data_IF_766496542911
#
_entry.id   IF_766496542911
#
_cell.length_a   1.000
_cell.length_b   1.000
_cell.length_c   1.000
_cell.angle_alpha   90.00
_cell.angle_beta   90.00
_cell.angle_gamma   90.00
#
_symmetry.space_group_name_H-M   'P 1'
#
loop_
_entity.id
_entity.type
_entity.pdbx_description
1 polymer ?
#
# COMPACT_ATOMS: atom_id res chain seq x y z
N UNK A 1 -22.26 -5.75 12.52
CA UNK A 1 -22.00 -5.14 11.25
C UNK A 1 -21.05 -5.17 10.37
N UNK A 2 -21.25 -5.91 9.18
CA UNK A 2 -19.96 -6.24 8.42
C UNK A 2 -19.21 -5.07 7.81
N UNK A 3 -18.08 -4.69 8.24
CA UNK A 3 -17.10 -3.93 7.80
C UNK A 3 -16.56 -4.77 6.28
N UNK A 4 -16.51 -3.50 5.47
CA UNK A 4 -16.16 -4.06 4.44
C UNK A 4 -14.54 -4.31 3.96
N UNK A 5 -14.46 -5.86 3.69
CA UNK A 5 -13.24 -6.36 3.58
C UNK A 5 -12.07 -5.68 2.62
N UNK A 6 -10.81 -5.11 2.47
CA UNK A 6 -9.81 -5.16 1.18
C UNK A 6 -9.22 -6.71 1.96
N UNK A 7 -8.80 -7.08 0.70
CA UNK A 7 -7.84 -8.77 0.55
C UNK A 7 -6.43 -8.12 0.20
N UNK A 8 -5.94 -8.14 0.93
CA UNK A 8 -3.98 -8.26 0.96
C UNK A 8 -3.84 -9.38 -0.06
N UNK A 9 -3.60 -9.23 -1.28
CA UNK A 9 -2.49 -10.22 -2.03
C UNK A 9 -1.39 -10.74 -1.79
N UNK A 10 -0.97 -11.03 -0.23
CA UNK A 10 0.34 -11.51 -0.52
C UNK A 10 0.49 -12.96 -1.04
N UNK A 11 1.07 -13.57 -1.86
CA UNK A 11 2.05 -14.89 -1.75
C UNK A 11 2.22 -15.53 -3.08
N UNK A 12 3.58 -15.12 -3.34
CA UNK A 12 3.86 -16.60 -4.20
C UNK A 12 4.73 -17.55 -3.42
N UNK A 13 4.15 -18.74 -2.45
CA UNK A 13 4.86 -19.63 -1.89
C UNK A 13 4.58 -21.00 -2.93
N UNK A 14 5.76 -21.52 -3.17
CA UNK A 14 5.21 -22.92 -4.35
C UNK A 14 5.27 -24.22 -3.06
N UNK A 15 4.17 -24.39 -2.52
CA UNK A 15 3.30 -25.61 -1.98
C UNK A 15 2.07 -25.42 -1.54
N UNK A 16 0.68 -25.84 -2.04
CA UNK A 16 -0.28 -25.76 -1.99
C UNK A 16 -1.01 -26.75 -0.76
N UNK A 17 -0.19 -26.86 0.50
CA UNK A 17 -0.58 -28.36 1.62
C UNK A 17 -0.36 -27.44 2.60
N UNK A 18 -1.06 -26.84 3.08
CA UNK A 18 -1.76 -26.34 4.72
C UNK A 18 -1.14 -24.77 5.50
N UNK A 19 -1.46 -24.26 4.84
CA UNK A 19 -1.61 -23.47 5.87
C UNK A 19 -3.61 -22.74 6.27
N UNK A 20 -4.02 -23.35 7.04
CA UNK A 20 -5.02 -22.71 7.74
C UNK A 20 -4.42 -21.45 8.45
N UNK A 21 -4.74 -19.91 8.16
CA UNK A 21 -4.57 -19.17 8.83
C UNK A 21 -5.47 -18.52 7.96
N UNK A 22 -7.26 -18.08 8.56
CA UNK A 22 -7.89 -16.82 8.68
C UNK A 22 -7.01 -15.32 8.68
N UNK A 23 -6.22 -15.46 9.27
CA UNK A 23 -5.42 -13.93 9.44
C UNK A 23 -4.43 -13.18 8.69
N UNK A 24 -4.80 -14.03 7.55
CA UNK A 24 -3.60 -13.64 5.71
C UNK A 24 -4.44 -12.49 5.11
N UNK A 25 -4.65 -11.33 5.55
CA UNK A 25 -5.41 -10.52 4.48
C UNK A 25 -6.17 -9.71 4.64
N UNK A 26 -6.74 -8.71 6.23
CA UNK A 26 -7.26 -8.08 6.36
C UNK A 26 -6.33 -6.72 6.75
N UNK A 27 -6.85 -5.31 5.82
CA UNK A 27 -5.70 -4.39 6.03
C UNK A 27 -6.68 -3.73 7.22
N UNK A 28 -5.69 -3.84 8.38
CA UNK A 28 -6.34 -3.17 9.53
C UNK A 28 -6.57 -1.86 9.82
N UNK A 29 -7.74 -1.34 9.46
CA UNK A 29 -7.31 0.18 9.98
C UNK A 29 -8.59 0.48 11.16
N UNK A 30 -7.45 1.95 11.56
CA UNK A 30 -7.75 1.93 13.05
C UNK A 30 -8.64 3.39 13.12
N UNK A 31 -8.54 4.41 11.81
CA UNK A 31 -9.53 5.01 11.90
C UNK A 31 -9.96 5.73 9.81
N UNK A 32 -10.84 5.99 9.47
CA UNK A 32 -10.67 6.51 8.43
C UNK A 32 -12.10 7.63 8.33
N UNK A 33 -11.78 8.96 7.59
CA UNK A 33 -13.09 9.52 6.52
C UNK A 33 -12.49 9.97 5.64
N UNK A 34 -13.85 9.55 5.16
CA UNK A 34 -14.02 9.75 3.36
C UNK A 34 -13.65 8.20 2.24
N UNK A 35 -12.76 7.82 2.75
CA UNK A 35 -12.01 6.26 1.64
C UNK A 35 -13.38 5.64 2.03
N UNK A 36 -13.59 4.97 0.96
CA UNK A 36 -15.11 4.06 0.96
C UNK A 36 -14.19 2.79 0.52
N UNK A 37 -14.51 1.84 0.73
CA UNK A 37 -14.13 0.24 -0.12
C UNK A 37 -15.13 -0.02 -0.92
N UNK A 38 -14.92 -0.70 -2.50
CA UNK A 38 -15.84 -1.59 -2.99
C UNK A 38 -14.85 -2.72 -3.47
N UNK A 39 -15.50 -3.91 -3.48
CA UNK A 39 -15.42 -5.07 -4.30
C UNK A 39 -15.25 -4.54 -5.61
N UNK A 40 -16.32 -4.09 -6.19
CA UNK A 40 -16.51 -3.42 -7.95
C UNK A 40 -15.94 -2.59 -8.30
N UNK A 41 -15.93 -2.13 -9.47
CA UNK A 41 -15.57 -0.60 -10.16
C UNK A 41 -17.28 0.17 -9.91
N UNK A 42 -16.43 1.40 -9.19
CA UNK A 42 -17.89 2.15 -8.77
C UNK A 42 -18.69 2.61 -10.15
N UNK A 43 -18.00 2.70 -11.42
CA UNK A 43 -18.55 3.16 -12.79
C UNK A 43 -17.77 2.43 -13.88
N UNK A 44 -18.68 2.27 -14.89
CA UNK A 44 -18.49 1.27 -15.65
C UNK A 44 -19.14 -0.11 -15.67
N UNK A 45 -18.37 -1.20 -16.08
CA UNK A 45 -19.10 -2.51 -15.94
C UNK A 45 -18.59 -3.16 -14.35
N UNK A 46 -19.52 -3.02 -14.04
CA UNK A 46 -19.89 -3.16 -12.02
C UNK A 46 -19.73 -4.38 -12.10
N UNK A 47 -19.72 -5.85 -13.51
CA UNK A 47 -19.79 -7.08 -12.52
C UNK A 47 -18.19 -7.28 -12.36
N UNK A 48 -17.08 -6.48 -12.87
CA UNK A 48 -15.54 -6.74 -12.72
C UNK A 48 -15.50 -6.70 -11.49
N UNK A 49 -14.30 -8.06 -10.98
CA UNK A 49 -14.32 -7.30 -9.33
C UNK A 49 -12.95 -6.62 -9.85
N UNK A 50 -12.74 -5.63 -8.90
CA UNK A 50 -11.35 -4.41 -8.20
C UNK A 50 -11.90 -3.75 -7.57
N UNK A 51 -11.48 -4.66 -6.27
CA UNK A 51 -11.14 -4.36 -5.15
C UNK A 51 -10.56 -2.76 -5.18
N UNK A 52 -10.69 -1.99 -3.91
CA UNK A 52 -9.91 -0.95 -3.25
C UNK A 52 -10.59 0.02 -2.54
N UNK A 53 -10.19 0.62 -2.06
CA UNK A 53 -10.53 1.88 -0.73
C UNK A 53 -9.87 3.12 -1.84
N UNK A 54 -11.48 4.21 -1.92
CA UNK A 54 -11.42 5.26 -2.78
C UNK A 54 -11.61 6.54 -1.78
N UNK A 55 -11.23 7.33 -2.32
CA UNK A 55 -11.80 8.83 -1.73
C UNK A 55 -11.83 9.63 -2.90
N UNK A 56 -12.30 10.67 -2.73
CA UNK A 56 -12.76 11.92 -3.99
C UNK A 56 -12.50 13.30 -3.29
N UNK A 57 -12.33 13.42 -1.83
CA UNK A 57 -12.76 15.15 -1.04
C UNK A 57 -10.87 14.85 -0.71
N UNK A 58 -10.28 16.54 -0.90
CA UNK A 58 -9.37 16.77 0.30
C UNK A 58 -9.47 16.72 1.79
N UNK A 59 -8.38 16.62 1.95
CA UNK A 59 -8.51 15.97 4.08
C UNK A 59 -9.28 14.76 3.83
N UNK A 60 -9.30 13.92 2.81
CA UNK A 60 -10.39 12.63 3.16
C UNK A 60 -8.62 11.59 3.97
N UNK A 61 -8.48 11.41 5.06
CA UNK A 61 -7.83 10.00 5.23
C UNK A 61 -8.41 8.49 6.00
N UNK A 62 -7.25 8.03 6.01
CA UNK A 62 -7.10 6.86 6.52
C UNK A 62 -5.53 6.42 7.21
N UNK A 63 -6.21 5.51 8.36
CA UNK A 63 -5.23 5.55 9.08
C UNK A 63 -5.30 3.85 9.01
N UNK A 64 -3.84 3.20 9.45
CA UNK A 64 -3.80 1.64 8.69
C UNK A 64 -2.79 1.37 9.43
N UNK A 65 -3.04 -0.23 10.20
CA UNK A 65 -1.69 -0.67 10.81
C UNK A 65 -1.17 -2.04 10.26
N UNK A 66 -0.13 -1.69 10.10
CA UNK A 66 0.60 -2.88 9.02
C UNK A 66 2.07 -3.36 10.11
N UNK A 67 2.18 -5.45 9.98
CA UNK A 67 3.47 -5.53 10.91
C UNK A 67 4.67 -5.32 9.39
N UNK A 68 5.58 -4.44 9.88
CA UNK A 68 6.74 -4.27 9.14
C UNK A 68 8.22 -5.03 10.09
N UNK A 69 7.95 -5.43 10.81
CA UNK A 69 8.95 -6.69 11.45
C UNK A 69 8.87 -7.83 10.74
N UNK A 70 10.18 -7.86 10.27
CA UNK A 70 10.26 -9.32 9.42
C UNK A 70 11.83 -10.49 10.79
N UNK A 71 11.02 -11.27 10.59
CA UNK A 71 11.85 -11.92 11.62
C UNK A 71 13.25 -12.47 10.25
N UNK A 72 14.88 -12.69 10.46
CA UNK A 72 15.18 -12.56 9.79
C UNK A 72 15.30 -14.08 8.86
N UNK A 73 15.09 -13.97 7.41
CA UNK A 73 14.70 -15.07 7.03
C UNK A 73 15.87 -15.99 7.58
N UNK A 74 15.38 -17.75 7.64
CA UNK A 74 15.99 -18.76 7.57
C UNK A 74 17.42 -19.36 6.86
N UNK A 75 17.57 -18.57 5.75
CA UNK A 75 17.81 -18.71 4.39
C UNK A 75 19.49 -17.58 4.62
N UNK A 76 18.85 -16.43 5.38
CA UNK A 76 20.09 -15.51 5.18
C UNK A 76 21.37 -15.43 6.76
N UNK A 77 20.65 -16.72 7.96
CA UNK A 77 21.26 -16.90 8.85
C UNK A 77 22.61 -16.56 8.61
N UNK A 78 23.21 -17.28 7.65
CA UNK A 78 24.47 -17.28 7.29
C UNK A 78 24.85 -15.83 6.30
N UNK A 79 24.31 -15.35 5.96
CA UNK A 79 25.16 -14.38 5.08
C UNK A 79 25.72 -12.67 6.63
N UNK A 80 27.05 -12.39 6.22
CA UNK A 80 27.24 -11.62 6.78
C UNK A 80 26.22 -10.37 7.00
N UNK A 81 25.84 -9.90 8.30
CA UNK A 81 25.05 -8.74 8.50
C UNK A 81 24.25 -7.75 7.47
N UNK A 82 23.77 -8.28 6.13
CA UNK A 82 23.52 -7.57 5.45
C UNK A 82 21.87 -6.43 6.04
N UNK A 83 21.86 -5.48 5.54
CA UNK A 83 21.27 -4.33 6.33
C UNK A 83 20.11 -4.24 5.31
N UNK A 84 19.07 -5.57 5.95
CA UNK A 84 18.06 -5.71 5.45
C UNK A 84 16.85 -4.20 5.69
N UNK A 85 16.42 -3.89 4.66
CA UNK A 85 15.75 -2.56 4.63
C UNK A 85 13.91 -2.90 4.47
N UNK A 86 13.37 -2.70 5.75
CA UNK A 86 12.22 -3.12 5.41
C UNK A 86 11.58 -1.84 4.00
N UNK A 87 10.73 -1.81 3.39
CA UNK A 87 9.78 -0.89 2.62
C UNK A 87 8.35 -1.32 2.73
N UNK A 88 7.45 -0.23 2.22
CA UNK A 88 6.34 -0.49 2.24
C UNK A 88 5.75 -0.29 0.57
N UNK A 89 5.15 -1.03 0.14
CA UNK A 89 5.26 -0.64 -1.21
C UNK A 89 3.42 -0.86 -1.59
N UNK A 90 3.12 0.30 -2.14
CA UNK A 90 1.47 0.67 -2.44
C UNK A 90 0.96 0.08 -3.63
N UNK A 91 0.20 -0.29 -4.24
CA UNK A 91 -0.35 -0.60 -5.60
C UNK A 91 -1.48 0.23 -5.71
N UNK A 92 -1.55 1.22 -6.34
CA UNK A 92 -2.53 2.15 -6.61
C UNK A 92 -3.27 2.38 -8.34
N UNK A 93 -4.34 3.01 -8.09
CA UNK A 93 -4.74 3.09 -9.66
C UNK A 93 -4.12 5.07 -10.04
N UNK A 94 -3.85 4.89 -11.43
CA UNK A 94 -3.13 5.99 -11.85
C UNK A 94 -3.74 6.32 -13.17
N UNK A 95 -4.26 7.65 -13.55
CA UNK A 95 -4.65 7.98 -14.72
C UNK A 95 -4.95 9.10 -14.85
N UNK A 96 -5.26 9.70 -16.59
CA UNK A 96 -4.97 10.67 -16.81
C UNK A 96 -6.25 11.47 -16.59
N UNK A 97 -6.95 11.05 -15.80
CA UNK A 97 -8.39 11.82 -15.55
C UNK A 97 -8.72 12.03 -13.82
N UNK A 98 -9.48 12.66 -13.31
CA UNK A 98 -9.80 13.00 -11.76
C UNK A 98 -8.61 12.54 -10.98
N UNK A 99 -7.52 12.18 -11.44
CA UNK A 99 -6.74 11.62 -10.45
C UNK A 99 -6.32 12.74 -9.15
N UNK A 100 -6.66 12.64 -7.82
CA UNK A 100 -5.57 13.65 -6.90
C UNK A 100 -4.26 13.23 -6.50
N UNK A 101 -3.73 14.17 -5.76
CA UNK A 101 -2.62 13.61 -5.12
C UNK A 101 -3.31 13.34 -3.70
N UNK A 102 -1.96 12.46 -2.89
CA UNK A 102 -2.04 12.19 -1.41
C UNK A 102 -0.57 11.60 -0.38
N UNK A 103 -0.88 11.97 0.38
CA UNK A 103 0.18 11.97 0.98
C UNK A 103 0.29 10.99 2.43
N UNK A 104 1.95 10.16 2.16
CA UNK A 104 1.67 9.09 3.40
C UNK A 104 2.72 9.15 4.37
N UNK A 105 2.26 9.28 5.42
CA UNK A 105 3.18 9.32 6.50
C UNK A 105 3.65 8.11 7.75
N UNK A 106 4.75 8.23 8.29
CA UNK A 106 4.42 7.10 9.51
C UNK A 106 3.58 7.81 10.74
N UNK A 107 3.01 7.04 11.78
CA UNK A 107 2.44 8.29 12.81
C UNK A 107 2.25 7.36 13.82
N UNK A 108 2.81 6.23 13.93
CA UNK A 108 3.34 5.01 15.34
C UNK A 108 3.94 3.94 14.98
N UNK A 109 4.38 3.54 16.09
CA UNK A 109 5.59 2.47 16.03
C UNK A 109 6.66 2.60 14.84
N UNK A 110 6.62 3.03 14.27
CA UNK A 110 7.74 2.85 12.84
C UNK A 110 7.67 4.54 12.17
N UNK A 111 9.50 4.17 11.67
CA UNK A 111 9.48 5.93 11.47
C UNK A 111 9.57 5.86 9.56
N UNK A 112 9.61 6.94 9.29
CA UNK A 112 9.18 6.93 7.76
C UNK A 112 9.51 7.95 6.97
N UNK A 113 10.16 8.30 5.93
CA UNK A 113 9.85 9.92 5.31
C UNK A 113 8.98 9.96 5.13
N UNK A 114 8.03 11.68 4.80
CA UNK A 114 6.54 11.27 4.65
C UNK A 114 6.61 11.39 2.98
N UNK A 115 5.89 11.06 2.33
CA UNK A 115 6.01 10.89 0.94
C UNK A 115 4.57 11.54 0.14
N UNK A 116 4.37 12.45 -0.77
CA UNK A 116 3.78 12.56 -1.72
C UNK A 116 3.51 11.68 -3.02
N UNK A 117 2.44 11.58 -3.41
CA UNK A 117 2.41 10.47 -4.54
C UNK A 117 1.09 11.32 -5.20
N UNK A 118 1.74 12.12 -6.37
CA UNK A 118 0.54 12.52 -7.62
C UNK A 118 -0.05 10.89 -8.72
N UNK A 119 -1.20 10.56 -8.73
CA UNK A 119 -1.92 9.88 -9.06
C UNK A 119 -2.03 10.13 -10.47
N UNK A 120 -2.04 11.07 -11.09
CA UNK A 120 -2.59 11.69 -12.48
C UNK A 120 -1.05 11.23 -13.20
N UNK A 121 -1.62 10.50 -14.41
CA UNK A 121 -0.76 10.03 -15.39
C UNK A 121 -1.09 10.98 -16.94
N UNK A 122 -0.08 11.39 -17.23
CA UNK A 122 -0.42 12.49 -18.42
C UNK A 122 0.53 11.59 -19.78
N UNK A 123 1.15 11.09 -19.49
CA UNK A 123 1.78 9.96 -20.73
C UNK A 123 1.27 8.90 -20.90
N UNK A 124 0.58 8.63 -20.61
CA UNK A 124 -0.48 7.21 -21.00
C UNK A 124 -2.41 7.67 -21.04
N UNK A 125 -2.98 7.80 -22.20
CA UNK A 125 -4.02 8.05 -22.16
C UNK A 125 -5.05 6.69 -21.79
N UNK A 126 -4.81 6.31 -20.61
CA UNK A 126 -5.15 4.75 -19.91
C UNK A 126 -5.34 5.10 -18.71
N UNK A 127 -5.73 4.29 -17.73
CA UNK A 127 -5.92 4.06 -16.29
C UNK A 127 -5.16 2.48 -16.05
N UNK A 128 -3.83 2.29 -14.96
CA UNK A 128 -3.13 1.85 -14.85
C UNK A 128 -2.90 1.63 -13.65
N UNK A 129 -2.43 0.21 -13.12
CA UNK A 129 -2.16 0.27 -12.05
C UNK A 129 -0.57 0.27 -11.55
N UNK A 130 -0.13 1.02 -10.72
CA UNK A 130 1.52 1.24 -10.13
C UNK A 130 2.04 0.85 -9.03
N UNK A 131 3.12 0.35 -8.79
CA UNK A 131 3.31 -0.02 -7.58
C UNK A 131 4.40 1.01 -6.84
N UNK A 132 4.22 1.81 -5.68
CA UNK A 132 5.16 3.03 -5.04
C UNK A 132 5.86 2.36 -3.51
N UNK A 133 7.20 2.24 -3.64
CA UNK A 133 7.61 1.71 -2.54
C UNK A 133 8.77 2.92 -1.48
N UNK A 134 8.40 2.48 -0.34
CA UNK A 134 9.22 3.34 0.67
C UNK A 134 9.30 2.49 1.95
N UNK A 135 10.48 3.26 1.96
CA UNK A 135 11.75 2.31 3.44
C UNK A 135 10.80 3.00 4.73
N UNK A 136 11.00 1.71 5.56
CA UNK A 136 10.11 2.24 6.75
C UNK A 136 11.26 1.41 7.99
N UNK A 137 10.94 1.47 9.16
CA UNK A 137 11.51 0.86 10.18
C UNK A 137 10.82 -0.09 10.89
N UNK A 138 11.46 -1.41 11.18
CA UNK A 138 10.72 -2.03 11.61
C UNK A 138 9.67 -1.57 12.52
N UNK A 139 8.83 -2.29 12.98
CA UNK A 139 7.42 -2.50 13.98
C UNK A 139 6.48 -3.46 13.84
N UNK A 140 5.98 -4.63 15.13
CA UNK A 140 5.04 -5.07 14.98
C UNK A 140 3.96 -3.85 14.48
N UNK A 141 3.55 -3.04 15.11
CA UNK A 141 2.38 -2.19 14.85
C UNK A 141 2.73 -0.92 13.92
N UNK A 142 3.18 -1.07 12.88
CA UNK A 142 3.85 0.12 12.19
C UNK A 142 2.01 1.30 11.64
N UNK A 143 1.62 2.02 12.05
CA UNK A 143 0.83 3.18 11.88
C UNK A 143 0.89 3.99 11.04
N UNK A 144 0.34 4.03 9.72
CA UNK A 144 0.62 4.76 8.74
C UNK A 144 -0.70 5.27 8.41
N UNK A 145 -0.48 7.05 8.06
CA UNK A 145 -1.37 7.71 8.12
C UNK A 145 -1.52 8.47 6.51
N UNK A 146 -2.63 8.04 6.00
CA UNK A 146 -2.69 8.51 4.40
C UNK A 146 -3.98 9.41 3.99
N UNK A 147 -3.60 10.19 3.80
CA UNK A 147 -4.25 11.49 3.58
C UNK A 147 -4.64 11.97 1.71
N UNK A 148 -5.59 12.45 1.14
CA UNK A 148 -5.71 12.97 0.13
C UNK A 148 -5.54 14.69 0.13
N UNK A 149 -4.42 15.24 -0.56
CA UNK A 149 -4.22 16.74 -0.72
C UNK A 149 -5.56 17.43 -1.17
N UNK A 150 -5.21 18.57 -1.17
CA UNK A 150 -5.31 19.76 -1.59
C UNK A 150 -5.00 20.07 -2.97
N UNK A 151 -4.24 19.98 -2.67
CA UNK A 151 -2.92 20.20 -4.32
C UNK A 151 -2.95 19.08 -5.31
N UNK A 152 -3.91 18.86 -6.16
CA UNK A 152 -3.60 18.48 -7.42
C UNK A 152 -3.02 18.50 -8.91
N UNK A 153 -3.03 17.92 -9.80
CA UNK A 153 -2.38 18.65 -11.21
C UNK A 153 -3.55 18.08 -12.46
N UNK A 154 -4.58 17.47 -11.50
CA UNK A 154 -5.75 16.89 -12.59
C UNK A 154 -6.67 17.97 -12.36
N UNK A 155 -6.76 18.79 -11.66
CA UNK A 155 -8.01 19.57 -11.06
C UNK A 155 -9.06 18.89 -10.56
N UNK A 156 -8.69 17.32 -9.76
CA UNK A 156 -10.11 16.69 -8.83
C UNK A 156 -9.12 16.14 -8.22
N UNK A 157 -9.50 15.10 -7.18
CA UNK A 157 -8.93 14.38 -6.06
C UNK A 157 -9.08 13.19 -5.85
N UNK A 158 -9.44 11.87 -6.73
CA UNK A 158 -10.14 10.70 -6.55
C UNK A 158 -8.60 10.10 -6.48
N UNK A 159 -8.40 9.41 -5.44
CA UNK A 159 -7.53 8.09 -4.42
C UNK A 159 -7.87 6.84 -5.27
N UNK A 160 -7.17 5.76 -5.63
CA UNK A 160 -7.71 4.73 -5.24
C UNK A 160 -6.58 3.78 -5.25
N UNK A 161 -6.45 3.59 -3.94
CA UNK A 161 -5.39 2.64 -3.38
C UNK A 161 -6.26 1.04 -3.58
N UNK A 162 -5.32 0.03 -4.01
CA UNK A 162 -5.50 -1.31 -3.92
C UNK A 162 -5.20 -1.92 -2.82
N UNK A 163 -3.62 -2.00 -2.96
CA UNK A 163 -3.31 -3.08 -1.47
C UNK A 163 -1.98 -2.10 -1.13
N UNK A 164 -1.79 -2.57 0.25
CA UNK A 164 -0.24 -2.02 0.78
C UNK A 164 0.19 -3.39 1.25
N UNK A 165 1.90 -3.39 1.18
CA UNK A 165 2.35 -4.86 1.55
C UNK A 165 3.81 -4.21 2.14
N UNK A 166 3.57 -4.60 3.28
CA UNK A 166 5.15 -4.72 3.55
C UNK A 166 6.21 -5.95 3.37
N UNK A 167 7.65 -5.44 2.88
CA UNK A 167 8.82 -6.18 2.17
C UNK A 167 9.68 -5.93 2.84
N UNK A 168 10.52 -6.86 2.88
CA UNK A 168 12.15 -6.43 2.87
C UNK A 168 12.79 -6.37 1.47
N UNK A 169 13.95 -5.67 1.50
CA UNK A 169 14.82 -5.75 0.11
C UNK A 169 16.40 -5.92 0.75
N UNK A 170 16.80 -7.03 0.35
CA UNK A 170 18.45 -7.39 0.73
C UNK A 170 19.03 -6.14 -0.24
N UNK A 171 19.87 -5.48 -0.18
CA UNK A 171 20.66 -4.75 -0.55
C UNK A 171 21.97 -5.49 -0.48
N UNK A 172 22.38 -6.28 -1.83
CA UNK A 172 23.65 -7.01 -1.79
C UNK A 172 24.51 -5.98 -1.83
N UNK A 173 25.17 -5.57 -1.18
CA UNK A 173 26.25 -4.81 -1.55
C UNK A 173 27.12 -5.77 -2.13
N UNK A 174 27.31 -4.77 -3.70
CA UNK A 174 27.87 -5.00 -5.08
C UNK A 174 29.50 -4.82 -4.76
N UNK A 175 29.69 -6.31 -4.81
CA UNK A 175 31.19 -6.78 -4.71
C UNK A 175 32.22 -5.25 -5.35
N UNK A 176 32.61 -4.70 -4.86
CA UNK A 176 33.66 -3.84 -5.84
C UNK A 176 35.09 -4.88 -5.71
N UNK A 177 35.32 -5.31 -7.23
CA UNK A 177 36.74 -5.45 -7.50
C UNK A 177 37.16 -4.19 -8.70
#
# INVERSE_FOLDING_TARGET
RDVPTMRCYGHQQDNPSKLDTEDSAKLNILDNKGFTFSLYQVHGNSKKIKPGWTALNPGSFMTVRINTAFDKPRQLQHMKSGKYLPEVTLLMLHSYEHMGQFRVSCVSGCTCESKVFDLHETSEHTSLTKTHSFSVTQHRQCDLHIEVLETTSSGEHKVKLIQIVAKIHSQDTARHH
#
